data_IF_098469866655
#
_entry.id   IF_098469866655
#
_cell.length_a   1.000
_cell.length_b   1.000
_cell.length_c   1.000
_cell.angle_alpha   90.00
_cell.angle_beta   90.00
_cell.angle_gamma   90.00
#
_symmetry.space_group_name_H-M   'P 1'
#
loop_
_entity.id
_entity.type
_entity.pdbx_description
1 polymer ?
#
# COMPACT_ATOMS: atom_id res chain seq x y z
N UNK A 1 57.73 -6.92 59.56
CA UNK A 1 57.81 -6.94 58.41
C UNK A 1 56.27 -7.35 57.91
N UNK A 2 55.68 -6.08 56.84
CA UNK A 2 54.35 -6.52 56.33
C UNK A 2 54.31 -7.42 55.28
N UNK A 3 53.44 -8.61 55.15
CA UNK A 3 53.54 -9.28 53.90
C UNK A 3 52.66 -8.87 53.07
N UNK A 4 52.34 -8.11 51.76
CA UNK A 4 51.36 -7.56 50.84
C UNK A 4 50.66 -8.54 50.19
N UNK A 5 49.74 -8.95 50.30
CA UNK A 5 48.80 -10.15 49.45
C UNK A 5 48.45 -8.78 48.33
N UNK A 6 49.18 -9.50 47.23
CA UNK A 6 48.60 -8.90 45.45
C UNK A 6 47.27 -9.98 45.05
N UNK A 7 45.86 -9.14 45.39
CA UNK A 7 44.99 -9.61 44.66
C UNK A 7 45.21 -9.70 42.76
N UNK A 8 45.03 -10.10 41.80
CA UNK A 8 45.22 -10.29 41.46
C UNK A 8 43.34 -10.23 40.22
N UNK A 9 42.69 -9.39 40.00
CA UNK A 9 41.23 -9.51 39.33
C UNK A 9 41.64 -9.67 38.38
N UNK A 10 41.29 -10.54 37.57
CA UNK A 10 41.25 -11.12 36.06
C UNK A 10 39.71 -10.92 35.52
N UNK A 11 39.58 -9.08 34.68
CA UNK A 11 37.93 -8.81 34.09
C UNK A 11 38.10 -9.75 33.35
N UNK A 12 36.89 -10.53 33.13
CA UNK A 12 36.55 -11.40 31.80
C UNK A 12 35.76 -10.12 30.64
N UNK A 13 36.49 -9.94 29.66
CA UNK A 13 35.84 -8.96 28.95
C UNK A 13 34.99 -9.83 27.53
N UNK A 14 33.48 -9.83 28.10
CA UNK A 14 32.46 -10.62 27.40
C UNK A 14 32.26 -9.84 26.32
N UNK A 15 32.94 -9.99 25.10
CA UNK A 15 32.63 -9.31 23.45
C UNK A 15 31.14 -10.30 23.02
N UNK A 16 30.02 -9.49 23.31
CA UNK A 16 29.21 -9.59 22.53
C UNK A 16 29.12 -9.05 21.13
N UNK A 17 29.31 -10.52 20.39
CA UNK A 17 29.12 -10.86 18.60
C UNK A 17 27.40 -10.28 18.45
N UNK A 18 27.32 -9.06 18.37
CA UNK A 18 25.99 -8.50 17.40
C UNK A 18 26.02 -9.24 16.23
N UNK A 19 25.67 -10.72 16.34
CA UNK A 19 25.28 -11.10 14.61
C UNK A 19 24.32 -9.87 14.13
N UNK A 20 24.83 -9.60 13.00
CA UNK A 20 23.85 -8.68 11.95
C UNK A 20 23.20 -9.86 11.46
N UNK A 21 21.73 -9.95 11.48
CA UNK A 21 20.66 -10.85 11.06
C UNK A 21 20.46 -10.05 9.46
N UNK A 22 21.22 -11.58 9.02
CA UNK A 22 20.87 -11.28 7.26
C UNK A 22 19.71 -10.40 6.71
N UNK A 23 19.63 -9.52 5.99
CA UNK A 23 18.87 -8.84 6.26
C UNK A 23 18.17 -9.60 4.37
N UNK A 24 16.59 -9.95 4.55
CA UNK A 24 15.75 -10.74 2.98
C UNK A 24 15.82 -9.39 2.83
N UNK A 25 15.35 -9.32 1.24
CA UNK A 25 15.39 -9.20 0.27
C UNK A 25 13.50 -8.25 0.27
N UNK A 26 13.57 -7.57 0.42
CA UNK A 26 11.95 -7.10 0.41
C UNK A 26 10.95 -7.36 -0.94
N UNK A 27 9.91 -7.68 -0.61
CA UNK A 27 8.79 -8.34 -1.86
C UNK A 27 8.29 -7.10 -2.01
N UNK A 28 7.35 -6.46 -2.83
CA UNK A 28 6.53 -5.70 -3.27
C UNK A 28 5.82 -5.96 -3.92
N UNK A 29 4.23 -5.75 -3.66
CA UNK A 29 3.31 -5.82 -4.98
C UNK A 29 3.26 -4.57 -5.42
N UNK A 30 3.40 -4.37 -6.50
CA UNK A 30 2.99 -3.61 -7.38
C UNK A 30 2.04 -3.36 -8.14
N UNK A 31 0.92 -2.75 -7.52
CA UNK A 31 -0.93 -2.71 -8.39
C UNK A 31 -0.90 -1.48 -8.82
N UNK A 32 -1.22 -1.38 -10.29
CA UNK A 32 -1.81 -0.95 -11.55
C UNK A 32 -3.05 -1.03 -11.73
N UNK A 33 -3.84 -1.52 -11.46
CA UNK A 33 -5.52 -1.66 -11.68
C UNK A 33 -5.96 -0.35 -11.72
N UNK A 34 -6.91 -0.27 -12.46
CA UNK A 34 -7.81 1.47 -12.68
C UNK A 34 -9.13 0.88 -13.39
N UNK A 35 -10.10 1.69 -12.22
CA UNK A 35 -11.48 1.39 -12.60
C UNK A 35 -12.02 2.93 -13.43
N UNK A 36 -11.01 3.59 -13.35
CA UNK A 36 -11.39 4.87 -13.98
C UNK A 36 -10.58 4.96 -15.05
N UNK A 37 -9.53 6.54 -15.35
CA UNK A 37 -8.69 6.88 -16.41
C UNK A 37 -7.34 5.79 -16.20
N UNK A 38 -7.00 5.46 -17.37
CA UNK A 38 -5.71 4.87 -17.81
C UNK A 38 -4.30 5.40 -18.60
N UNK A 39 -3.90 5.69 -17.45
CA UNK A 39 -2.55 6.46 -17.31
C UNK A 39 -1.45 5.29 -18.84
N UNK A 40 -1.04 6.11 -19.50
CA UNK A 40 -0.43 5.48 -21.32
C UNK A 40 1.05 5.44 -20.37
N UNK A 41 1.76 5.33 -19.37
CA UNK A 41 2.46 5.74 -18.17
C UNK A 41 2.72 4.46 -17.60
N UNK A 42 1.85 3.34 -17.41
CA UNK A 42 1.75 2.84 -16.40
C UNK A 42 2.64 1.38 -17.61
N UNK A 43 2.88 1.19 -18.47
CA UNK A 43 3.51 -0.09 -19.20
C UNK A 43 4.82 0.41 -18.97
N UNK A 44 5.44 1.76 -19.13
CA UNK A 44 6.84 2.59 -19.13
C UNK A 44 7.20 2.38 -17.42
N UNK A 45 6.46 2.91 -17.04
CA UNK A 45 6.52 2.51 -14.75
C UNK A 45 7.10 1.17 -14.77
N UNK A 46 6.17 -0.25 -15.37
CA UNK A 46 6.40 -1.25 -14.96
C UNK A 46 7.85 -1.99 -14.92
N UNK A 47 8.11 -1.11 -16.70
CA UNK A 47 9.06 -1.70 -16.84
C UNK A 47 10.50 -1.21 -16.30
N UNK A 48 10.63 0.43 -15.84
CA UNK A 48 11.73 0.91 -15.66
C UNK A 48 11.71 0.34 -13.96
N UNK A 49 10.59 0.01 -13.25
CA UNK A 49 10.39 -0.65 -11.98
C UNK A 49 11.52 -1.56 -12.02
N UNK A 50 10.84 -2.89 -13.18
CA UNK A 50 11.64 -3.95 -13.04
C UNK A 50 13.38 -3.74 -13.07
N UNK A 51 14.12 -2.68 -14.47
CA UNK A 51 14.55 -2.54 -15.03
C UNK A 51 15.67 -2.22 -13.80
N UNK A 52 15.21 -1.47 -12.28
CA UNK A 52 15.74 -0.93 -11.15
C UNK A 52 16.04 -1.90 -10.10
N UNK A 53 14.94 -2.62 -10.16
CA UNK A 53 14.77 -3.43 -8.96
C UNK A 53 16.03 -4.46 -8.08
N UNK A 54 16.88 -4.73 -9.09
CA UNK A 54 18.45 -5.53 -8.79
C UNK A 54 18.92 -4.22 -8.01
N UNK A 55 19.25 -3.20 -8.46
CA UNK A 55 19.80 -1.74 -8.25
C UNK A 55 19.50 -1.75 -6.67
N UNK A 56 18.08 -1.49 -6.29
CA UNK A 56 17.78 -0.66 -5.20
C UNK A 56 17.29 -2.04 -4.25
N UNK A 57 17.94 -3.34 -4.47
CA UNK A 57 17.91 -4.44 -3.70
C UNK A 57 15.88 -4.86 -2.91
N UNK A 58 15.43 -4.76 -4.35
CA UNK A 58 13.90 -4.96 -3.68
C UNK A 58 13.12 -6.07 -5.06
N UNK A 59 12.36 -7.21 -4.80
CA UNK A 59 11.66 -7.52 -5.44
C UNK A 59 9.90 -7.26 -5.97
N UNK A 60 9.97 -7.12 -7.02
CA UNK A 60 8.81 -6.77 -7.09
C UNK A 60 7.87 -7.97 -8.35
N UNK A 61 6.37 -7.46 -7.87
CA UNK A 61 5.53 -8.64 -8.14
C UNK A 61 4.26 -7.63 -8.70
N UNK A 62 4.64 -7.17 -10.27
CA UNK A 62 3.33 -6.52 -10.43
C UNK A 62 2.06 -7.21 -11.24
N UNK A 63 1.05 -6.66 -10.84
CA UNK A 63 -0.23 -6.95 -10.92
C UNK A 63 -1.37 -5.90 -11.07
N UNK A 64 -2.12 -6.20 -12.01
CA UNK A 64 -3.70 -5.70 -12.02
C UNK A 64 -5.15 -6.37 -11.51
N UNK A 65 -4.67 -7.56 -10.39
CA UNK A 65 -5.43 -8.37 -9.85
C UNK A 65 -5.69 -8.31 -8.92
N UNK A 66 -7.19 -8.05 -8.05
CA UNK A 66 -7.51 -7.51 -7.22
C UNK A 66 -7.92 -8.58 -6.25
N UNK A 67 -7.40 -9.83 -6.46
CA UNK A 67 -7.91 -11.15 -5.08
C UNK A 67 -6.46 -10.93 -5.09
N UNK A 68 -5.44 -10.89 -4.95
CA UNK A 68 -4.13 -10.70 -4.00
C UNK A 68 -4.72 -9.59 -3.47
N UNK A 69 -5.69 -8.94 -3.06
CA UNK A 69 -5.91 -8.08 -1.83
C UNK A 69 -6.86 -9.15 -0.38
N UNK A 70 -5.91 -9.85 -0.39
CA UNK A 70 -6.46 -10.92 0.82
C UNK A 70 -5.16 -10.90 1.98
N UNK A 71 -5.81 -10.93 3.36
CA UNK A 71 -4.79 -10.99 4.35
C UNK A 71 -3.27 -12.11 4.07
N UNK A 72 -3.79 -13.58 3.60
CA UNK A 72 -2.79 -14.24 3.08
C UNK A 72 -1.52 -13.65 1.84
N UNK A 73 -2.38 -13.49 1.38
CA UNK A 73 -1.32 -12.78 -0.05
C UNK A 73 -0.84 -11.57 0.32
N UNK A 74 -1.60 -10.46 1.04
CA UNK A 74 -0.48 -9.92 1.42
C UNK A 74 0.30 -9.82 2.61
N UNK A 75 0.48 -10.83 3.68
CA UNK A 75 1.15 -10.95 4.98
C UNK A 75 3.03 -11.36 3.87
N UNK A 76 2.79 -11.79 2.29
CA UNK A 76 3.96 -12.47 1.80
C UNK A 76 4.64 -10.91 0.92
N UNK A 77 3.95 -9.54 0.96
CA UNK A 77 4.80 -8.98 0.85
C UNK A 77 5.27 -7.63 2.08
N UNK A 78 6.28 -7.21 1.52
CA UNK A 78 7.02 -6.19 2.65
C UNK A 78 6.24 -4.69 2.37
N UNK A 79 5.56 -4.40 1.44
CA UNK A 79 5.25 -3.31 0.78
C UNK A 79 4.53 -3.68 -0.22
N UNK A 80 3.53 -2.56 -0.37
CA UNK A 80 2.63 -2.36 -1.63
C UNK A 80 3.16 -0.79 -2.50
N UNK A 81 2.80 -0.74 -3.91
CA UNK A 81 3.45 0.42 -4.09
C UNK A 81 2.01 -0.01 -5.49
N UNK A 82 1.15 1.68 -4.94
CA UNK A 82 0.19 1.61 -6.19
C UNK A 82 0.76 2.85 -7.08
N UNK A 83 0.67 2.33 -8.49
CA UNK A 83 1.08 3.08 -9.76
C UNK A 83 -0.02 3.74 -10.41
N UNK A 84 -0.51 4.87 -10.43
CA UNK A 84 -1.08 5.48 -11.13
C UNK A 84 -2.83 5.06 -11.46
N UNK A 85 -3.02 3.99 -9.87
CA UNK A 85 -4.61 3.27 -9.78
C UNK A 85 -5.34 4.51 -10.12
N UNK A 86 -6.76 4.44 -10.35
CA UNK A 86 -7.85 5.66 -10.62
C UNK A 86 -9.16 4.82 -10.12
N UNK A 87 -9.96 5.48 -9.73
CA UNK A 87 -11.23 4.77 -9.24
C UNK A 87 -11.17 3.77 -8.23
N UNK A 88 -12.08 3.06 -7.74
CA UNK A 88 -12.42 2.15 -6.96
C UNK A 88 -12.03 0.59 -7.58
N UNK A 89 -10.51 0.16 -7.12
CA UNK A 89 -9.98 -0.62 -7.69
C UNK A 89 -9.97 -1.60 -6.28
N UNK A 90 -10.28 -1.62 -5.57
CA UNK A 90 -10.33 -2.68 -4.62
C UNK A 90 -11.94 -2.52 -3.85
N UNK A 91 -12.79 -3.77 -3.68
CA UNK A 91 -13.81 -3.82 -2.93
C UNK A 91 -13.77 -3.74 -1.31
N UNK A 92 -14.70 -3.69 -0.52
CA UNK A 92 -14.47 -3.57 1.06
C UNK A 92 -13.93 -4.94 1.32
N UNK A 93 -13.77 -5.86 1.12
CA UNK A 93 -12.89 -7.20 1.31
C UNK A 93 -11.19 -6.93 1.02
N UNK A 94 -10.86 -6.18 0.31
CA UNK A 94 -9.45 -5.99 -0.57
C UNK A 94 -9.15 -4.48 0.69
N UNK A 95 -9.96 -3.86 0.59
CA UNK A 95 -9.86 -2.22 1.91
C UNK A 95 -9.69 -3.09 2.82
N UNK A 96 -10.48 -3.98 3.67
CA UNK A 96 -10.20 -4.51 4.70
C UNK A 96 -8.84 -5.25 5.21
N UNK A 97 -8.57 -5.93 3.97
CA UNK A 97 -7.54 -6.46 3.97
C UNK A 97 -5.63 -5.47 3.94
N UNK A 98 -6.34 -4.50 3.37
CA UNK A 98 -5.31 -3.55 3.22
C UNK A 98 -4.91 -2.65 4.62
N UNK A 99 -6.20 -2.07 5.45
CA UNK A 99 -5.83 -2.20 6.49
C UNK A 99 -5.12 -2.71 7.77
N UNK A 100 -5.33 -4.26 7.32
CA UNK A 100 -4.81 -5.16 8.65
C UNK A 100 -3.50 -5.36 7.92
N UNK A 101 -3.07 -5.05 6.71
CA UNK A 101 -1.56 -5.13 5.98
C UNK A 101 -0.89 -3.91 7.09
N UNK A 102 -1.36 -2.76 6.69
CA UNK A 102 -0.85 -1.43 7.81
C UNK A 102 -0.52 -1.80 9.14
N UNK A 103 -1.65 -2.07 9.73
CA UNK A 103 -1.55 -2.16 10.94
C UNK A 103 -0.63 -3.79 11.34
N UNK A 104 -0.23 -4.26 10.29
CA UNK A 104 0.56 -5.24 10.49
C UNK A 104 2.24 -4.76 10.42
N UNK A 105 1.99 -3.86 10.15
CA UNK A 105 3.87 -2.61 9.63
C UNK A 105 4.08 -3.05 8.09
N UNK A 106 3.66 -3.21 7.38
CA UNK A 106 3.14 -3.14 5.74
C UNK A 106 3.67 -2.04 5.30
N UNK A 107 4.21 -1.84 4.67
CA UNK A 107 5.22 -0.35 4.07
C UNK A 107 3.62 0.26 2.64
N UNK A 108 3.42 1.31 2.53
CA UNK A 108 3.06 2.04 1.30
C UNK A 108 3.44 2.80 0.71
N UNK A 109 3.62 2.56 -0.89
CA UNK A 109 4.01 3.52 -1.78
C UNK A 109 3.14 3.79 -2.67
N UNK A 110 2.87 5.57 -3.15
CA UNK A 110 2.11 5.80 -4.18
C UNK A 110 2.68 6.79 -5.14
N UNK A 111 2.48 6.49 -5.99
CA UNK A 111 3.06 7.31 -7.29
C UNK A 111 1.63 8.07 -8.48
N UNK A 112 1.96 9.05 -8.48
CA UNK A 112 0.66 9.77 -9.63
C UNK A 112 -0.54 9.81 -8.87
N UNK A 113 -1.45 9.28 -9.81
CA UNK A 113 -2.72 8.75 -9.57
C UNK A 113 -2.94 7.95 -8.83
N UNK A 114 -2.04 7.33 -8.06
CA UNK A 114 -2.87 6.38 -6.52
C UNK A 114 -3.07 7.49 -5.49
N UNK A 115 -2.92 8.87 -6.08
CA UNK A 115 -4.29 9.42 -4.75
C UNK A 115 -5.34 9.65 -5.80
N UNK A 116 -6.06 9.36 -6.83
CA UNK A 116 -7.16 9.50 -7.26
C UNK A 116 -7.75 7.88 -7.49
N UNK A 117 -7.81 7.45 -6.30
CA UNK A 117 -8.25 5.62 -6.57
C UNK A 117 -8.89 5.76 -4.94
N UNK A 118 -9.61 5.01 -4.48
CA UNK A 118 -10.34 4.19 -2.95
C UNK A 118 -10.85 5.21 -2.83
N UNK A 119 -11.38 6.06 -2.80
CA UNK A 119 -12.05 7.87 -2.42
C UNK A 119 -12.84 7.04 -1.42
N UNK A 120 -13.66 6.02 -1.21
CA UNK A 120 -14.16 5.90 -0.06
C UNK A 120 -13.46 5.03 1.11
N UNK A 121 -12.51 4.91 1.11
CA UNK A 121 -11.72 4.23 2.12
C UNK A 121 -10.80 5.14 2.99
N UNK A 122 -11.24 5.32 4.34
CA UNK A 122 -10.61 6.63 4.77
C UNK A 122 -8.97 6.11 5.07
N UNK A 123 -8.91 4.73 5.59
CA UNK A 123 -7.14 3.62 5.90
C UNK A 123 -6.53 3.99 4.74
N UNK A 124 -7.01 3.87 3.46
CA UNK A 124 -5.92 4.46 2.34
C UNK A 124 -6.18 5.91 2.15
N UNK A 125 -6.87 6.58 2.68
CA UNK A 125 -6.43 8.15 2.34
C UNK A 125 -5.47 8.59 3.46
N UNK A 126 -5.31 7.74 4.56
CA UNK A 126 -4.91 7.99 5.82
C UNK A 126 -3.31 7.66 5.55
N UNK A 127 -3.01 6.33 4.49
CA UNK A 127 -1.54 6.02 3.73
C UNK A 127 -0.99 6.63 3.03
N UNK A 128 -2.41 7.49 2.07
CA UNK A 128 -1.62 8.57 0.85
C UNK A 128 -1.33 9.67 1.57
N UNK A 129 -2.05 10.28 2.88
CA UNK A 129 -1.57 11.09 3.37
C UNK A 129 -2.81 12.26 2.70
N UNK A 130 -3.45 12.33 1.14
CA UNK A 130 -3.72 13.34 0.75
C UNK A 130 -4.73 12.81 -0.60
N UNK A 131 -5.73 12.81 -0.78
CA UNK A 131 -6.43 12.06 -2.07
C UNK A 131 -6.09 13.32 -3.38
N UNK A 132 -6.57 12.74 -4.74
CA UNK A 132 -6.90 13.65 -5.44
C UNK A 132 -7.78 14.40 -5.48
N UNK A 133 -8.08 15.73 -5.98
CA UNK A 133 -9.42 16.46 -6.69
C UNK A 133 -8.78 17.11 -8.00
N UNK A 134 -8.30 17.83 -8.38
CA UNK A 134 -8.14 17.98 -9.38
C UNK A 134 -6.75 18.36 -9.90
N UNK A 135 -6.11 18.65 -11.67
CA UNK A 135 -5.70 19.62 -12.14
C UNK A 135 -5.26 20.34 -12.92
N UNK A 136 -4.86 21.83 -13.41
CA UNK A 136 -4.82 22.11 -14.94
C UNK A 136 -4.22 21.53 -15.64
N UNK A 137 -4.57 21.68 -16.86
CA UNK A 137 -3.75 20.96 -18.63
C UNK A 137 -2.67 20.77 -17.80
N UNK A 138 -1.91 19.77 -18.47
CA UNK A 138 -0.46 19.29 -18.85
C UNK A 138 0.35 20.28 -19.08
N UNK A 139 1.26 21.14 -18.41
CA UNK A 139 2.18 22.06 -18.94
C UNK A 139 3.48 21.80 -18.25
N UNK A 140 4.34 23.02 -18.49
CA UNK A 140 5.80 22.66 -18.04
C UNK A 140 5.29 23.35 -16.24
N UNK A 141 6.21 22.80 -15.34
CA UNK A 141 5.86 23.44 -14.41
C UNK A 141 7.49 23.64 -13.41
N UNK A 142 7.47 24.70 -12.29
CA UNK A 142 8.69 24.09 -11.84
C UNK A 142 8.39 23.84 -10.17
N UNK A 143 9.03 22.69 -10.61
CA UNK A 143 9.23 21.64 -8.92
C UNK A 143 9.76 22.54 -8.18
N UNK A 144 10.51 22.62 -6.59
CA UNK A 144 11.09 23.05 -5.72
C UNK A 144 11.51 21.66 -4.88
N UNK A 145 12.66 21.44 -4.60
CA UNK A 145 13.18 20.55 -3.37
C UNK A 145 13.01 20.74 -1.85
N UNK A 146 12.16 20.86 -1.00
CA UNK A 146 12.02 21.32 0.19
C UNK A 146 12.47 20.77 1.18
N UNK A 147 12.79 19.64 1.20
CA UNK A 147 14.28 18.88 2.05
C UNK A 147 14.95 18.10 0.82
N UNK A 148 16.56 18.60 1.88
CA UNK A 148 17.52 18.22 1.10
C UNK A 148 18.35 16.80 1.54
N UNK A 149 17.59 16.09 2.67
CA UNK A 149 18.16 15.10 3.95
C UNK A 149 18.18 14.08 3.59
N UNK A 150 16.72 13.95 2.92
CA UNK A 150 16.03 12.77 2.42
C UNK A 150 16.67 12.31 1.26
N UNK A 151 16.47 10.73 1.22
CA UNK A 151 17.17 10.12 0.15
C UNK A 151 16.59 9.78 -1.40
N UNK A 152 15.09 10.23 -0.87
CA UNK A 152 14.21 10.87 -2.29
C UNK A 152 14.67 11.97 -3.34
N UNK A 153 15.23 12.81 -2.27
CA UNK A 153 14.96 14.06 -2.98
C UNK A 153 17.07 14.39 -3.13
N UNK A 154 18.11 13.24 -2.76
CA UNK A 154 19.57 13.50 -3.07
C UNK A 154 19.57 14.23 -4.26
N UNK A 155 19.28 13.87 -5.53
CA UNK A 155 19.29 13.77 -7.22
C UNK A 155 18.96 14.78 -7.72
N UNK A 156 17.37 15.42 -6.73
CA UNK A 156 16.52 16.26 -7.22
C UNK A 156 16.97 17.67 -7.22
N UNK A 157 16.83 18.83 -8.50
CA UNK A 157 17.78 19.56 -8.08
C UNK A 157 16.90 20.69 -7.13
N UNK A 158 17.09 21.95 -6.56
CA UNK A 158 16.46 22.83 -6.31
C UNK A 158 15.25 23.51 -6.90
N UNK A 159 15.72 24.12 -7.78
CA UNK A 159 14.35 23.70 -8.83
C UNK A 159 14.48 23.05 -9.96
N UNK A 160 13.43 22.31 -10.30
CA UNK A 160 13.02 21.09 -11.27
C UNK A 160 12.00 21.53 -12.41
N UNK A 161 12.22 21.48 -13.80
CA UNK A 161 10.62 22.54 -14.31
C UNK A 161 10.90 21.26 -15.02
N UNK A 162 9.62 20.90 -15.32
CA UNK A 162 9.28 19.58 -16.93
C UNK A 162 8.02 19.81 -17.08
N UNK A 163 7.39 19.32 -18.11
CA UNK A 163 5.95 19.25 -18.30
C UNK A 163 5.28 18.24 -16.96
N UNK A 164 4.02 18.26 -16.70
CA UNK A 164 3.43 17.70 -15.84
C UNK A 164 2.38 18.06 -15.32
N UNK A 165 1.53 16.80 -14.56
CA UNK A 165 0.52 17.51 -14.20
C UNK A 165 0.18 17.89 -12.36
N UNK A 166 -0.27 19.42 -12.54
CA UNK A 166 0.19 19.59 -11.04
C UNK A 166 -1.25 19.43 -10.39
N UNK A 167 -1.34 18.30 -9.01
CA UNK A 167 -2.05 18.10 -8.37
C UNK A 167 -2.67 19.03 -7.69
N UNK A 168 -3.95 19.37 -7.01
CA UNK A 168 -4.47 19.44 -5.78
C UNK A 168 -5.28 18.69 -5.38
N UNK A 169 -5.32 18.75 -3.53
CA UNK A 169 -5.95 17.44 -3.29
C UNK A 169 -6.85 18.19 -2.03
N UNK A 170 -7.24 16.86 -1.87
CA UNK A 170 -8.67 17.13 -1.24
C UNK A 170 -8.80 17.61 0.68
N UNK A 171 -7.14 17.28 0.66
CA UNK A 171 -6.62 18.16 2.27
C UNK A 171 -5.03 18.17 2.23
N UNK A 172 -5.16 18.86 3.22
CA UNK A 172 -3.34 19.25 2.96
C UNK A 172 -2.50 17.51 4.05
N UNK A 173 -2.04 17.12 3.74
CA UNK A 173 -1.03 15.92 3.61
C UNK A 173 -0.52 16.23 5.14
N UNK A 174 -0.31 17.44 5.25
CA UNK A 174 0.39 17.48 6.59
C UNK A 174 -0.57 17.92 7.98
N UNK A 175 -1.72 17.53 7.96
CA UNK A 175 -2.82 17.28 9.09
C UNK A 175 -2.61 15.79 9.32
N UNK A 176 -2.02 15.02 8.30
CA UNK A 176 -1.94 13.20 8.56
C UNK A 176 -0.77 12.91 8.67
N UNK A 177 0.26 14.38 9.66
CA UNK A 177 1.62 13.85 9.70
C UNK A 177 2.91 13.81 8.39
N UNK A 178 2.57 13.98 7.66
CA UNK A 178 3.40 14.41 6.55
C UNK A 178 4.48 15.46 6.48
N UNK A 179 5.75 14.84 6.27
CA UNK A 179 6.42 15.79 5.85
C UNK A 179 6.70 15.64 3.64
N UNK A 180 6.69 17.24 3.87
CA UNK A 180 6.74 17.47 2.55
C UNK A 180 8.21 17.59 1.82
N UNK A 181 8.67 16.66 0.93
CA UNK A 181 9.50 16.67 -0.19
C UNK A 181 9.87 17.47 -1.00
N UNK A 182 8.97 17.51 -2.24
CA UNK A 182 8.87 18.50 -2.91
C UNK A 182 7.81 19.07 -3.11
N UNK A 183 7.37 20.25 -3.76
CA UNK A 183 6.68 21.50 -3.67
C UNK A 183 6.76 21.70 -5.13
N UNK A 184 5.62 22.44 -5.79
CA UNK A 184 5.98 23.44 -7.31
C UNK A 184 5.55 24.48 -6.77
N UNK A 185 6.01 25.72 -7.65
CA UNK A 185 6.37 27.14 -7.28
C UNK A 185 5.27 27.84 -8.56
N UNK A 186 3.78 27.84 -7.59
CA UNK A 186 2.66 28.22 -8.32
C UNK A 186 2.90 29.49 -9.78
N UNK A 187 3.66 29.85 -9.45
CA UNK A 187 3.90 31.43 -10.74
C UNK A 187 4.43 30.75 -11.92
N UNK A 188 5.05 29.29 -12.15
CA UNK A 188 5.49 28.90 -13.19
C UNK A 188 4.48 28.45 -14.34
N UNK A 189 3.11 28.41 -14.15
CA UNK A 189 2.52 27.47 -14.52
C UNK A 189 0.83 28.02 -14.32
N UNK A 190 0.33 28.12 -14.96
CA UNK A 190 -1.35 28.51 -15.78
C UNK A 190 -2.46 27.88 -14.76
N UNK A 191 -2.88 28.00 -13.53
CA UNK A 191 -3.95 26.82 -13.33
C UNK A 191 -5.03 27.29 -13.38
N UNK A 192 -5.69 27.05 -14.64
CA UNK A 192 -7.41 26.99 -14.76
C UNK A 192 -8.21 25.65 -15.08
N UNK A 193 -7.61 25.40 -13.77
CA UNK A 193 -8.26 23.60 -13.29
C UNK A 193 -9.37 23.91 -13.08
N UNK A 194 -10.67 22.97 -12.27
CA UNK A 194 -11.87 23.27 -11.25
C UNK A 194 -11.87 21.97 -10.86
N UNK A 195 -12.31 22.88 -9.42
CA UNK A 195 -12.17 21.64 -8.18
C UNK A 195 -12.95 20.93 -8.38
N UNK A 196 -13.39 19.82 -8.03
CA UNK A 196 -14.16 18.58 -7.97
C UNK A 196 -15.47 19.23 -6.54
N UNK A 197 -14.88 19.60 -5.71
CA UNK A 197 -15.13 20.11 -4.35
C UNK A 197 -15.24 21.39 -4.00
N UNK A 198 -15.26 21.55 -2.44
CA UNK A 198 -14.71 22.75 -1.41
C UNK A 198 -13.96 22.24 -0.58
N UNK A 199 -12.23 22.46 -1.43
CA UNK A 199 -11.60 21.86 -0.30
C UNK A 199 -10.86 23.02 0.01
N UNK A 200 -9.69 22.86 1.14
CA UNK A 200 -8.53 23.80 1.78
C UNK A 200 -7.84 23.86 0.92
N UNK A 201 -6.95 25.06 0.85
CA UNK A 201 -6.10 25.47 0.01
C UNK A 201 -4.81 24.39 0.42
N UNK A 202 -4.19 24.14 -0.95
CA UNK A 202 -2.68 23.61 -0.62
C UNK A 202 -1.59 23.91 0.16
N UNK A 203 -2.07 25.18 1.01
CA UNK A 203 -0.86 25.94 2.00
C UNK A 203 0.35 26.25 1.27
N UNK A 204 1.21 26.88 1.68
CA UNK A 204 2.44 26.92 1.53
C UNK A 204 3.26 26.80 2.17
N UNK A 205 4.71 25.83 1.50
CA UNK A 205 4.56 25.25 0.69
C UNK A 205 3.48 24.18 -0.34
N UNK A 206 2.77 24.72 -1.59
CA UNK A 206 1.91 23.63 -1.87
C UNK A 206 2.93 22.23 -2.51
N UNK A 207 2.09 21.34 -1.88
CA UNK A 207 3.24 19.44 -1.45
C UNK A 207 2.98 18.82 -2.68
N UNK A 208 3.33 18.51 -3.36
CA UNK A 208 3.92 17.59 -4.10
C UNK A 208 4.43 16.14 -3.87
N UNK A 209 4.96 15.80 -3.21
CA UNK A 209 5.72 14.75 -3.05
C UNK A 209 5.91 14.66 -1.05
N UNK A 210 5.29 13.85 -0.22
CA UNK A 210 6.07 13.54 0.85
C UNK A 210 5.97 12.33 1.08
N UNK A 211 6.67 12.25 2.74
CA UNK A 211 6.39 11.09 3.29
C UNK A 211 5.48 11.11 5.03
N UNK A 212 5.44 9.89 5.46
CA UNK A 212 4.71 9.81 6.75
C UNK A 212 5.29 9.04 7.50
N UNK A 213 6.24 9.24 8.25
CA UNK A 213 7.12 7.88 9.11
C UNK A 213 6.04 7.12 9.89
N UNK A 214 4.92 7.95 10.65
CA UNK A 214 3.88 6.51 11.24
C UNK A 214 2.18 7.17 10.54
N UNK A 215 2.00 6.75 9.51
CA UNK A 215 0.64 6.66 9.33
C UNK A 215 -0.46 6.45 9.79
N UNK A 216 -1.70 7.03 10.11
CA UNK A 216 -2.35 7.02 10.93
C UNK A 216 -2.93 6.03 10.46
N UNK A 217 -3.14 5.19 8.98
CA UNK A 217 -3.42 4.24 8.83
C UNK A 217 -2.82 2.82 9.26
N UNK A 218 -1.91 2.89 9.81
CA UNK A 218 -1.24 2.09 10.89
C UNK A 218 -1.92 1.26 11.88
N UNK A 219 -2.60 2.45 12.50
CA UNK A 219 -3.39 2.30 14.18
C UNK A 219 -4.57 1.95 13.83
N UNK A 220 -5.11 0.93 15.31
CA UNK A 220 -4.38 1.02 16.26
C UNK A 220 -3.35 -0.84 15.72
N UNK A 221 -2.09 -0.73 15.82
CA UNK A 221 -0.65 -1.36 15.50
C UNK A 221 -1.18 -2.63 15.81
N UNK A 222 -1.40 -3.56 15.25
CA UNK A 222 -1.37 -5.08 15.51
C UNK A 222 -0.65 -5.56 16.76
N UNK A 223 -1.26 -6.66 17.47
CA UNK A 223 0.02 -7.16 18.74
C UNK A 223 0.74 -7.77 17.91
N UNK A 224 2.12 -7.17 18.66
CA UNK A 224 3.43 -8.20 18.42
C UNK A 224 4.26 -7.18 17.20
N UNK A 225 3.31 -6.15 16.66
CA UNK A 225 4.10 -5.49 16.20
C UNK A 225 4.53 -3.77 16.71
N UNK A 226 5.48 -3.74 16.92
CA UNK A 226 6.24 -2.35 17.79
C UNK A 226 6.96 -1.21 16.61
N UNK A 227 6.73 -1.55 15.52
CA UNK A 227 6.91 -0.50 14.42
C UNK A 227 6.10 -0.06 13.60
N UNK A 228 5.30 1.10 13.26
CA UNK A 228 4.40 1.24 11.96
C UNK A 228 5.44 0.95 10.42
N UNK A 229 4.37 0.56 9.07
CA UNK A 229 5.22 0.82 8.39
C UNK A 229 5.39 2.51 8.18
N UNK A 230 6.24 2.53 7.09
CA UNK A 230 6.29 4.19 6.47
C UNK A 230 5.38 3.83 5.65
N UNK A 231 4.89 5.70 5.03
CA UNK A 231 4.37 5.75 3.79
C UNK A 231 5.47 7.05 2.96
N UNK A 232 5.53 6.68 1.85
CA UNK A 232 5.80 7.80 0.49
C UNK A 232 5.05 8.23 -0.53
N UNK A 233 4.77 9.16 -1.09
CA UNK A 233 4.13 9.74 -2.31
C UNK A 233 4.58 10.60 -2.89
N UNK A 234 4.29 10.58 -4.55
CA UNK A 234 4.19 11.60 -5.77
C UNK A 234 3.66 11.58 -6.37
N UNK A 235 3.29 13.13 -6.32
CA UNK A 235 1.88 12.73 -7.20
C UNK A 235 2.72 13.38 -9.06
N UNK A 236 3.98 13.15 -9.43
CA UNK A 236 4.69 13.67 -10.20
C UNK A 236 4.61 11.89 -10.99
N UNK A 237 4.31 11.63 -12.67
CA UNK A 237 4.69 10.31 -13.37
C UNK A 237 3.34 10.44 -14.32
N UNK A 238 2.55 11.40 -14.92
CA UNK A 238 1.98 11.42 -15.88
C UNK A 238 2.80 10.74 -17.22
N UNK A 239 3.52 10.97 -17.87
CA UNK A 239 4.10 11.20 -18.56
C UNK A 239 5.04 9.69 -19.08
N UNK A 240 5.53 9.61 -20.18
CA UNK A 240 6.15 8.68 -20.14
C UNK A 240 7.81 9.05 -19.94
N UNK A 241 7.82 10.40 -20.81
CA UNK A 241 9.10 11.01 -20.44
C UNK A 241 9.38 11.05 -18.70
N UNK A 242 8.04 11.59 -18.01
CA UNK A 242 8.32 11.23 -16.48
C UNK A 242 9.39 10.11 -16.12
N UNK A 243 8.82 9.09 -16.57
CA UNK A 243 9.19 7.88 -16.42
C UNK A 243 10.60 7.57 -17.21
N UNK A 244 11.47 8.32 -18.12
CA UNK A 244 12.64 8.09 -18.50
C UNK A 244 13.54 8.92 -18.15
N UNK A 245 12.93 10.06 -17.11
CA UNK A 245 13.98 10.92 -16.50
C UNK A 245 14.61 10.42 -15.11
N UNK A 246 15.81 9.97 -15.55
CA UNK A 246 16.81 9.51 -14.38
C UNK A 246 16.46 10.00 -12.39
N UNK A 247 16.53 11.58 -12.66
CA UNK A 247 16.09 12.10 -11.66
C UNK A 247 14.62 11.56 -10.86
N UNK A 248 13.78 11.59 -11.65
CA UNK A 248 12.40 11.33 -11.24
C UNK A 248 12.37 9.27 -11.11
N UNK A 249 13.11 8.76 -11.98
CA UNK A 249 13.21 7.04 -11.34
C UNK A 249 14.05 7.04 -10.19
N UNK A 250 15.30 8.06 -9.70
CA UNK A 250 16.02 7.90 -8.82
C UNK A 250 15.45 8.34 -7.18
N UNK A 251 13.97 9.36 -7.42
CA UNK A 251 13.00 9.67 -6.41
C UNK A 251 11.86 8.85 -6.08
N UNK A 252 11.52 8.18 -6.99
CA UNK A 252 10.80 7.01 -6.41
C UNK A 252 10.98 6.27 -6.05
N UNK A 253 12.54 5.56 -6.12
CA UNK A 253 13.20 4.13 -6.35
C UNK A 253 13.80 4.48 -4.99
N UNK A 254 14.08 5.67 -4.51
CA UNK A 254 15.01 5.87 -3.38
C UNK A 254 14.01 6.77 -2.02
N UNK A 255 12.47 7.02 -2.50
CA UNK A 255 11.28 7.22 -1.78
C UNK A 255 10.52 5.72 -0.86
N UNK A 256 10.81 4.50 -1.83
CA UNK A 256 9.92 3.54 -2.00
C UNK A 256 11.12 2.81 -0.71
N UNK A 257 12.45 2.53 -1.14
CA UNK A 257 13.71 2.20 -0.50
C UNK A 257 13.81 2.64 0.72
N UNK A 258 13.28 3.80 1.34
CA UNK A 258 13.51 4.65 2.62
C UNK A 258 12.06 4.15 3.28
N UNK A 259 11.38 3.98 2.60
CA UNK A 259 9.97 3.73 3.32
C UNK A 259 10.48 1.93 3.53
N UNK A 260 10.92 1.22 3.02
CA UNK A 260 11.61 0.12 3.32
C UNK A 260 12.09 -0.12 4.57
N UNK A 261 13.08 0.75 4.57
CA UNK A 261 14.19 1.24 5.40
C UNK A 261 13.59 1.13 6.78
N UNK A 262 12.53 1.92 6.85
CA UNK A 262 11.77 1.58 8.25
C UNK A 262 12.04 0.28 9.56
N UNK A 263 12.27 -0.54 8.62
CA UNK A 263 12.23 -2.13 9.17
C UNK A 263 11.24 -2.37 10.02
N UNK A 264 10.22 -2.33 9.67
CA UNK A 264 8.95 -2.66 10.42
C UNK A 264 8.24 -3.91 10.16
N UNK A 265 8.93 -4.53 8.62
CA UNK A 265 8.84 -5.89 8.16
C UNK A 265 9.33 -7.22 8.82
N UNK A 266 9.05 -8.65 7.75
CA UNK A 266 9.89 -9.26 8.14
C UNK A 266 10.87 -9.38 7.12
N UNK A 267 11.48 -8.50 6.57
CA UNK A 267 12.47 -8.21 5.89
C UNK A 267 13.60 -8.12 6.63
N UNK A 268 13.65 -7.38 7.65
CA UNK A 268 14.20 -6.54 8.73
C UNK A 268 14.64 -7.36 9.68
N UNK A 269 13.35 -8.38 10.27
CA UNK A 269 13.43 -9.33 11.24
C UNK A 269 12.51 -8.91 12.83
N UNK A 270 11.50 -7.82 11.80
CA UNK A 270 10.93 -7.16 13.06
C UNK A 270 9.34 -7.03 13.58
N UNK A 271 8.52 -7.57 11.51
CA UNK A 271 7.32 -7.37 11.10
C UNK A 271 6.68 -8.83 11.16
N UNK A 272 5.54 -8.34 11.20
CA UNK A 272 4.77 -9.82 10.78
C UNK A 272 4.32 -10.10 9.70
N UNK A 273 4.24 -9.25 8.29
CA UNK A 273 4.32 -9.30 6.73
C UNK A 273 5.98 -9.08 6.81
N UNK A 274 5.66 -10.01 5.11
CA UNK A 274 6.93 -9.59 4.59
C UNK A 274 7.35 -10.82 4.27
N UNK A 275 8.47 -10.94 3.13
CA UNK A 275 9.11 -12.09 3.06
C UNK A 275 10.82 -12.02 4.44
N UNK A 276 10.63 -13.22 5.70
CA UNK A 276 11.52 -13.26 5.87
C UNK A 276 12.40 -14.60 6.17
N UNK A 277 13.46 -14.59 6.15
CA UNK A 277 14.65 -15.59 6.45
C UNK A 277 14.14 -16.54 7.70
N UNK A 278 12.92 -17.77 6.89
CA UNK A 278 12.63 -18.51 8.02
C UNK A 278 13.90 -19.63 8.65
N UNK A 279 14.22 -19.27 9.17
CA UNK A 279 15.28 -19.95 10.67
C UNK A 279 14.31 -19.64 11.98
N UNK A 280 13.38 -19.86 12.12
CA UNK A 280 11.89 -20.39 12.87
C UNK A 280 12.85 -21.99 12.49
N UNK A 281 13.62 -22.25 13.82
CA UNK A 281 13.80 -24.18 13.94
C UNK A 281 12.50 -24.30 14.71
N UNK A 282 11.50 -25.41 13.92
CA UNK A 282 10.16 -25.57 13.83
C UNK A 282 10.64 -26.93 15.59
N UNK A 283 10.80 -25.81 16.23
CA UNK A 283 10.55 -26.80 17.92
C UNK A 283 9.58 -27.09 17.84
N UNK A 284 8.82 -28.42 17.06
CA UNK A 284 7.81 -29.33 17.39
C UNK A 284 8.18 -29.94 19.06
N UNK A 285 7.81 -29.60 19.74
CA UNK A 285 7.82 -30.46 20.99
C UNK A 285 6.80 -31.34 21.23
N UNK A 286 7.35 -32.96 19.82
CA UNK A 286 6.42 -34.12 19.78
C UNK A 286 7.06 -34.72 21.17
N UNK A 287 6.15 -34.70 22.01
CA UNK A 287 5.92 -35.50 23.58
C UNK A 287 5.29 -37.06 22.95
N UNK A 288 6.42 -37.45 22.51
CA UNK A 288 6.00 -39.02 22.46
C UNK A 288 5.59 -39.90 23.40
N UNK A 289 4.61 -39.83 24.06
CA UNK A 289 3.70 -41.11 24.94
C UNK A 289 3.91 -42.46 24.25
N UNK A 290 5.11 -43.28 24.02
CA UNK A 290 4.90 -44.58 23.63
C UNK A 290 3.85 -45.25 25.08
N UNK A 291 2.71 -45.62 23.96
CA UNK A 291 1.95 -46.57 25.32
C UNK A 291 1.97 -47.86 24.70
N UNK A 292 3.10 -48.91 25.28
CA UNK A 292 2.99 -50.46 24.95
C UNK A 292 2.00 -51.21 25.80
N UNK A 293 1.22 -51.85 24.76
CA UNK A 293 0.01 -52.75 25.38
C UNK A 293 -0.90 -53.39 24.56
N UNK A 294 0.29 -54.73 23.94
CA UNK A 294 -0.24 -56.02 23.53
C UNK A 294 -1.10 -56.98 24.56
N UNK A 295 -2.38 -57.05 23.65
CA UNK A 295 -3.49 -57.48 24.52
C UNK A 295 -4.44 -58.52 23.78
N UNK A 296 -4.33 -60.05 23.25
CA UNK A 296 -4.73 -60.83 22.98
C UNK A 296 -6.53 -60.99 22.80
N UNK A 297 -7.65 -60.84 21.79
CA UNK A 297 -8.79 -61.29 22.06
C UNK A 297 -9.32 -61.43 20.69
N UNK A 298 -10.36 -62.65 20.29
CA UNK A 298 -10.62 -62.92 19.37
C UNK A 298 -12.06 -62.91 18.81
N UNK A 299 -12.60 -62.56 18.01
CA UNK A 299 -14.07 -63.16 17.54
C UNK A 299 -15.66 -62.42 17.10
N UNK A 300 -15.95 -62.68 15.67
CA UNK A 300 -17.71 -63.24 15.46
C UNK A 300 -18.21 -62.02 15.46
N UNK A 301 -18.24 -61.80 13.62
CA UNK A 301 -19.98 -61.65 13.04
C UNK A 301 -20.86 -60.73 12.75
N UNK A 302 -21.30 -59.90 12.25
CA UNK A 302 -22.53 -59.35 11.84
C UNK A 302 -22.37 -58.51 10.67
N UNK A 303 -23.45 -58.67 9.54
CA UNK A 303 -23.79 -58.65 8.22
C UNK A 303 -24.77 -57.66 7.96
N UNK A 304 -24.99 -57.43 6.56
CA UNK A 304 -25.87 -56.45 6.25
C UNK A 304 -26.20 -54.86 6.23
N UNK A 305 -25.94 -54.34 5.17
CA UNK A 305 -26.34 -53.76 4.02
C UNK A 305 -27.96 -53.41 3.92
N UNK A 306 -27.47 -52.21 2.91
CA UNK A 306 -28.73 -51.15 2.38
C UNK A 306 -29.70 -50.73 2.58
N UNK A 307 -30.50 -49.30 2.42
CA UNK A 307 -30.02 -48.70 1.45
C UNK A 307 -30.61 -47.08 0.97
N UNK A 308 -30.30 -46.36 0.22
CA UNK A 308 -31.08 -45.34 -0.50
C UNK A 308 -31.79 -44.54 -0.21
N UNK A 309 -32.14 -43.33 -0.06
CA UNK A 309 -31.74 -42.32 -1.18
C UNK A 309 -32.93 -41.82 -1.37
N UNK A 310 -33.67 -40.62 -2.05
CA UNK A 310 -34.37 -40.06 -2.71
C UNK A 310 -35.86 -38.97 -2.15
N UNK A 311 -35.98 -38.26 -1.86
CA UNK A 311 -36.79 -36.84 -3.30
C UNK A 311 -38.17 -37.35 -3.33
N UNK A 312 -39.02 -36.19 -3.25
CA UNK A 312 -38.93 -34.86 -3.06
C UNK A 312 -40.53 -34.71 -3.31
N UNK A 313 -40.34 -33.48 -3.46
CA UNK A 313 -42.09 -32.71 -3.40
C UNK A 313 -43.24 -32.98 -3.16
N UNK A 314 -44.35 -31.87 -3.01
CA UNK A 314 -44.52 -30.13 -2.97
C UNK A 314 -46.18 -30.23 -2.83
N UNK A 315 -46.34 -29.23 -2.50
CA UNK A 315 -47.90 -28.15 -2.81
C UNK A 315 -49.20 -28.00 -1.92
N UNK A 316 -49.73 -27.49 -1.70
CA UNK A 316 -51.11 -27.68 -1.53
C UNK A 316 -51.46 -26.83 -0.20
N UNK A 317 -52.16 -25.34 0.07
CA UNK A 317 -52.91 -24.45 0.13
C UNK A 317 -53.88 -24.76 1.20
N UNK A 318 -54.60 -23.48 1.93
CA UNK A 318 -55.54 -23.33 2.81
C UNK A 318 -55.25 -22.04 3.21
N UNK A 319 -56.41 -21.17 3.40
CA UNK A 319 -56.89 -19.48 3.72
C UNK A 319 -56.86 -19.05 5.16
N UNK A 320 -57.08 -17.93 4.96
CA UNK A 320 -57.76 -17.13 6.03
C UNK A 320 -56.86 -15.99 6.99
N UNK A 321 -56.88 -15.14 7.02
CA UNK A 321 -57.94 -13.92 6.87
C UNK A 321 -57.34 -12.38 8.04
N UNK A 322 -57.70 -11.06 7.24
CA UNK A 322 -57.42 -10.29 7.82
C UNK A 322 -56.73 -8.77 9.16
N UNK A 323 -56.74 -7.96 8.75
CA UNK A 323 -56.79 -6.50 9.25
C UNK A 323 -54.86 -6.15 9.22
N UNK A 324 -54.73 -5.09 8.50
CA UNK A 324 -54.99 -3.85 8.83
C UNK A 324 -53.69 -3.04 9.67
N UNK A 325 -53.15 -2.38 8.32
CA UNK A 325 -52.35 -1.17 8.84
C UNK A 325 -51.66 -0.28 8.11
N UNK A 326 -51.82 0.78 7.53
CA UNK A 326 -51.05 2.06 6.79
C UNK A 326 -49.89 2.24 7.06
N UNK A 327 -48.63 2.17 6.81
CA UNK A 327 -48.00 3.21 6.81
C UNK A 327 -46.81 3.71 5.81
N UNK A 328 -46.70 4.72 5.31
CA UNK A 328 -46.18 5.17 4.12
C UNK A 328 -44.58 4.49 3.85
N UNK A 329 -44.66 4.21 1.66
CA UNK A 329 -43.43 4.18 1.26
C UNK A 329 -43.19 5.18 0.71
N UNK A 330 -41.90 5.79 1.52
CA UNK A 330 -40.99 6.68 0.71
C UNK A 330 -40.15 6.37 0.33
N UNK A 331 -40.16 6.39 -1.08
CA UNK A 331 -38.77 5.56 -2.17
C UNK A 331 -37.82 6.75 -2.00
N UNK A 332 -36.16 6.59 -1.90
CA UNK A 332 -35.35 7.58 -2.96
C UNK A 332 -35.02 7.25 -4.26
N UNK A 333 -34.97 8.13 -5.02
CA UNK A 333 -35.01 8.16 -6.42
C UNK A 333 -33.53 7.99 -6.62
N UNK A 334 -33.02 7.32 -7.33
CA UNK A 334 -31.18 7.42 -8.32
C UNK A 334 -31.42 8.17 -9.11
N UNK A 335 -30.47 9.64 -8.88
CA UNK A 335 -29.97 10.12 -9.73
C UNK A 335 -28.36 9.71 -10.20
N UNK A 336 -28.26 9.32 -11.29
CA UNK A 336 -27.10 9.31 -11.58
C UNK A 336 -26.83 10.38 -12.65
N UNK A 337 -25.93 10.76 -12.24
CA UNK A 337 -24.90 12.06 -12.82
C UNK A 337 -23.95 11.75 -13.79
N UNK A 338 -24.66 11.82 -14.90
CA UNK A 338 -23.67 11.38 -16.26
C UNK A 338 -22.77 12.98 -16.51
N UNK A 339 -21.23 13.11 -15.89
CA UNK A 339 -20.47 13.53 -16.43
C UNK A 339 -19.82 13.48 -17.81
N UNK A 340 -20.22 14.23 -18.53
CA UNK A 340 -19.86 14.40 -19.90
C UNK A 340 -18.31 14.94 -20.46
N UNK A 341 -17.48 14.36 -20.28
CA UNK A 341 -16.00 14.35 -20.75
C UNK A 341 -15.82 15.35 -22.15
N UNK A 342 -15.69 16.73 -22.15
CA UNK A 342 -14.75 17.51 -23.17
C UNK A 342 -13.77 17.08 -23.49
N UNK A 343 -13.71 15.96 -24.69
CA UNK A 343 -12.00 15.80 -25.50
C UNK A 343 -11.96 16.93 -26.16
N UNK A 344 -11.03 17.52 -25.41
CA UNK A 344 -10.08 18.46 -25.98
C UNK A 344 -8.97 17.88 -27.49
N UNK A 345 -9.65 18.37 -28.69
CA UNK A 345 -9.21 17.65 -29.97
C UNK A 345 -8.14 18.94 -30.32
N UNK A 346 -6.75 18.19 -30.38
CA UNK A 346 -5.74 19.42 -31.08
C UNK A 346 -5.56 19.15 -32.23
N UNK A 347 -6.06 20.30 -33.06
CA UNK A 347 -6.05 20.68 -34.39
C UNK A 347 -4.54 20.98 -34.78
N UNK A 348 -3.93 20.37 -35.91
CA UNK A 348 -2.22 20.25 -35.99
C UNK A 348 -2.57 21.72 -36.97
N UNK A 349 -2.31 22.89 -37.18
CA UNK A 349 -2.33 23.63 -38.32
C UNK A 349 -0.94 23.81 -39.01
N UNK A 350 -0.74 23.15 -40.51
CA UNK A 350 0.59 23.46 -41.29
C UNK A 350 0.32 24.22 -41.78
N UNK A 351 1.71 25.03 -41.70
CA UNK A 351 1.48 26.32 -42.40
C UNK A 351 2.05 25.98 -43.74
N UNK A 352 1.88 27.19 -44.77
CA UNK A 352 2.28 27.15 -45.94
C UNK A 352 2.86 28.80 -46.17
#
# INVERSE_FOLDING_TARGET
MLRTIIIASATLMTTTEIMAQAQSTPKVLVYTATAGYRHDSIPTAIQVLGDNAQQYGVEFTFSEDKSLFTNESLSTFDGVMFVSNSDEVLDESGQAALQTFFQSGGVYTGVHSASACLFNDENYQQAVGALFDYHPPIQDATFTRINNTHPATANVPDRWSFQEEVYYFRSNPRDNGAVVLLSVDETSYVNNGTSSGNYPSMGDPHPIAWYIDSPLSSQPLSQGISKPGRSFYTSLGHLNSTWQDETFINHVMSGLKWALDGASTKAYGIGLVGNGNNNETSSSNQTSASASTSGSGSNTSGASATVSASASTSSGTGTGGTSGAQTNTHLPGNAAFIGAGILGLVGVSLLI
#
